data_IF_788474188062
#
_entry.id   IF_788474188062
#
_cell.length_a   1.000
_cell.length_b   1.000
_cell.length_c   1.000
_cell.angle_alpha   90.00
_cell.angle_beta   90.00
_cell.angle_gamma   90.00
#
_symmetry.space_group_name_H-M   'P 1'
#
loop_
_entity.id
_entity.type
_entity.pdbx_description
1 polymer ?
#
# COMPACT_ATOMS: atom_id res chain seq x y z
N UNK A 1 -5.06 -7.47 28.82
CA UNK A 1 -5.06 -6.92 27.15
C UNK A 1 -4.53 -5.72 27.40
N UNK A 2 -2.82 -5.52 27.04
CA UNK A 2 -2.58 -4.35 26.75
C UNK A 2 -2.88 -3.34 25.59
N UNK A 3 -3.19 -2.32 26.23
CA UNK A 3 -3.82 -1.26 24.93
C UNK A 3 -2.31 -0.98 24.89
N UNK A 4 -1.65 -1.03 23.92
CA UNK A 4 -0.58 -0.25 23.38
C UNK A 4 -0.73 1.23 22.75
N UNK A 5 -0.64 2.02 24.18
CA UNK A 5 -0.56 3.14 24.02
C UNK A 5 -0.44 3.81 22.67
N UNK A 6 -0.79 4.28 22.00
CA UNK A 6 -0.05 4.62 20.46
C UNK A 6 1.18 5.19 20.71
N UNK A 7 2.64 4.85 20.13
CA UNK A 7 3.92 5.38 20.45
C UNK A 7 3.59 7.20 19.97
N UNK A 8 3.76 7.74 20.80
CA UNK A 8 3.61 9.61 20.51
C UNK A 8 5.28 9.52 19.99
N UNK A 9 4.85 10.15 18.70
CA UNK A 9 6.47 10.44 18.00
C UNK A 9 7.07 12.41 17.43
N UNK A 10 7.86 12.88 18.20
CA UNK A 10 7.70 14.15 17.19
C UNK A 10 9.35 13.59 16.46
N UNK A 11 8.91 14.68 15.37
CA UNK A 11 9.72 15.18 14.55
C UNK A 11 10.29 16.38 15.15
N UNK A 12 12.00 16.63 14.43
CA UNK A 12 12.76 18.23 15.02
C UNK A 12 11.90 18.94 14.50
N UNK A 13 11.96 19.98 15.17
CA UNK A 13 11.04 21.23 14.96
C UNK A 13 9.92 21.12 15.09
N UNK A 14 9.00 20.14 15.80
CA UNK A 14 7.80 19.75 16.33
C UNK A 14 7.42 20.41 17.78
N UNK A 15 7.26 21.41 17.92
CA UNK A 15 6.69 22.03 19.61
C UNK A 15 5.39 21.54 20.02
N UNK A 16 5.10 21.70 21.09
CA UNK A 16 3.41 21.29 22.07
C UNK A 16 2.60 22.87 21.05
N UNK A 17 3.44 23.99 21.12
CA UNK A 17 2.01 25.12 20.85
C UNK A 17 2.11 25.53 19.21
N UNK A 18 2.66 24.40 18.14
CA UNK A 18 3.37 24.62 16.55
C UNK A 18 3.29 23.35 16.14
N UNK A 19 2.70 22.38 16.17
CA UNK A 19 2.43 21.29 15.53
C UNK A 19 1.51 21.05 14.35
N UNK A 20 1.96 20.04 13.72
CA UNK A 20 0.86 19.23 12.93
C UNK A 20 0.55 17.73 13.62
N UNK A 21 -0.35 17.03 13.03
CA UNK A 21 -0.21 15.33 13.32
C UNK A 21 -0.27 14.70 12.01
N UNK A 22 0.32 13.65 11.92
CA UNK A 22 0.20 12.65 10.72
C UNK A 22 -0.42 11.64 11.72
N UNK A 23 -1.46 10.92 11.27
CA UNK A 23 -1.95 9.58 11.85
C UNK A 23 -1.61 8.67 10.90
N UNK A 24 -0.57 7.88 11.22
CA UNK A 24 -0.06 6.76 10.02
C UNK A 24 -0.43 5.37 10.69
N UNK A 25 -0.88 4.78 9.41
CA UNK A 25 -1.76 3.41 9.89
C UNK A 25 -1.18 2.63 8.76
N UNK A 26 -0.89 1.71 8.94
CA UNK A 26 -0.48 0.41 8.10
C UNK A 26 -1.43 -0.80 8.21
N UNK A 27 -2.40 -0.99 7.34
CA UNK A 27 -3.51 -1.89 6.65
C UNK A 27 -2.87 -3.39 6.76
N UNK A 28 -3.53 -3.72 7.90
CA UNK A 28 -3.31 -5.32 7.86
C UNK A 28 -3.69 -5.99 6.45
N UNK A 29 -4.81 -5.96 5.96
CA UNK A 29 -5.36 -6.42 5.15
C UNK A 29 -4.94 -7.22 3.78
N UNK A 30 -3.90 -7.01 4.01
CA UNK A 30 -2.93 -7.39 2.52
C UNK A 30 -1.63 -7.94 3.70
N UNK A 31 -1.83 -9.32 4.49
CA UNK A 31 -0.29 -9.56 5.41
C UNK A 31 0.04 -10.76 4.76
N UNK A 32 1.22 -10.28 4.39
CA UNK A 32 1.72 -11.67 3.48
C UNK A 32 3.11 -12.08 4.42
N UNK A 33 3.61 -13.75 4.71
CA UNK A 33 4.89 -13.66 4.51
C UNK A 33 6.22 -12.53 4.52
N UNK A 34 6.80 -12.05 4.78
CA UNK A 34 7.84 -10.96 4.41
C UNK A 34 7.59 -9.50 4.38
N UNK A 35 5.97 -9.45 4.57
CA UNK A 35 5.31 -8.03 4.00
C UNK A 35 4.60 -7.54 5.42
N UNK A 36 5.27 -8.09 6.49
CA UNK A 36 4.20 -7.24 7.63
C UNK A 36 5.48 -6.19 8.29
N UNK A 37 5.95 -5.61 7.80
CA UNK A 37 6.57 -4.60 8.30
C UNK A 37 7.24 -3.28 7.05
N UNK A 38 7.51 -2.06 7.18
CA UNK A 38 7.26 -1.47 6.26
C UNK A 38 8.25 -0.09 6.77
N UNK A 39 9.21 0.29 6.11
CA UNK A 39 9.75 1.24 6.58
C UNK A 39 9.39 2.40 6.10
N UNK A 40 8.68 3.37 7.03
CA UNK A 40 8.06 4.64 6.44
C UNK A 40 9.46 6.05 6.32
N UNK A 41 9.47 6.87 5.51
CA UNK A 41 10.37 7.99 6.05
C UNK A 41 9.51 9.07 6.24
N UNK A 42 9.48 10.28 6.81
CA UNK A 42 8.65 11.70 6.86
C UNK A 42 9.97 12.26 7.14
N UNK A 43 9.99 13.22 5.93
CA UNK A 43 10.62 14.77 5.84
C UNK A 43 12.13 14.39 6.15
N UNK A 44 12.45 12.76 5.81
CA UNK A 44 13.94 12.38 5.60
C UNK A 44 14.08 11.45 7.03
N UNK A 45 13.00 11.33 8.07
CA UNK A 45 13.30 10.40 9.18
C UNK A 45 12.53 9.26 9.20
N UNK A 46 13.50 8.16 9.05
CA UNK A 46 12.81 6.99 8.85
C UNK A 46 12.16 5.92 10.38
N UNK A 47 11.28 5.14 10.07
CA UNK A 47 10.29 4.72 11.20
C UNK A 47 10.09 3.19 10.39
N UNK A 48 9.85 2.07 11.19
CA UNK A 48 9.21 0.97 10.70
C UNK A 48 7.71 1.20 11.48
N UNK A 49 6.95 0.56 10.55
CA UNK A 49 5.53 0.04 10.94
C UNK A 49 5.28 -1.34 10.66
N UNK A 50 4.17 -1.29 11.33
CA UNK A 50 4.05 -3.27 11.49
C UNK A 50 2.58 -3.44 10.93
N UNK A 51 2.52 -4.30 10.69
CA UNK A 51 0.83 -4.39 10.08
C UNK A 51 -0.01 -4.11 11.15
N UNK A 52 -1.10 -3.37 10.77
CA UNK A 52 -1.88 -3.29 12.26
C UNK A 52 -1.96 -2.19 12.97
N UNK A 53 -0.46 -1.53 13.00
CA UNK A 53 0.11 -0.75 14.12
C UNK A 53 -0.93 0.70 13.29
N UNK A 54 -0.74 1.48 14.66
CA UNK A 54 -0.93 3.10 14.00
C UNK A 54 -0.13 4.04 15.15
N UNK A 55 0.46 4.87 14.82
CA UNK A 55 1.28 5.70 15.19
C UNK A 55 0.93 7.33 14.59
N UNK A 56 0.78 8.00 15.78
CA UNK A 56 0.73 9.39 15.72
C UNK A 56 2.17 10.29 15.90
N UNK A 57 2.31 10.64 15.02
CA UNK A 57 4.06 11.62 14.50
C UNK A 57 3.24 13.04 14.71
N UNK A 58 4.34 13.93 15.51
CA UNK A 58 4.07 15.47 15.69
C UNK A 58 4.87 15.82 14.25
N UNK A 59 4.63 16.62 13.61
CA UNK A 59 5.15 17.09 12.91
C UNK A 59 5.37 19.03 12.56
N UNK A 60 6.71 19.66 12.41
CA UNK A 60 6.17 21.01 12.12
C UNK A 60 5.13 21.49 11.10
N UNK A 61 4.55 22.42 10.87
CA UNK A 61 3.47 22.68 10.33
C UNK A 61 4.72 23.34 8.58
N UNK A 62 3.81 23.28 7.74
CA UNK A 62 4.26 22.97 6.62
C UNK A 62 4.33 22.32 5.63
N UNK A 63 5.56 22.00 4.43
CA UNK A 63 5.25 20.86 3.52
C UNK A 63 5.57 19.64 4.26
N UNK A 64 5.19 18.59 4.12
CA UNK A 64 5.41 17.11 4.50
C UNK A 64 5.62 16.41 3.37
N UNK A 65 6.87 15.31 3.53
CA UNK A 65 6.72 14.05 2.44
C UNK A 65 6.57 13.21 3.18
N UNK A 66 5.87 12.25 3.06
CA UNK A 66 6.05 10.85 3.27
C UNK A 66 5.95 10.12 1.98
N UNK A 67 7.40 8.78 1.82
CA UNK A 67 7.64 7.93 1.32
C UNK A 67 7.87 6.09 1.86
N UNK A 68 7.26 5.43 1.40
CA UNK A 68 7.15 4.11 1.58
C UNK A 68 8.49 3.19 1.03
N UNK A 69 9.12 2.59 1.64
CA UNK A 69 10.40 1.65 1.16
C UNK A 69 10.23 0.36 1.59
N UNK A 70 10.09 -0.18 1.06
CA UNK A 70 9.76 -2.06 0.87
C UNK A 70 10.92 -2.73 0.60
N UNK A 71 11.81 -3.62 1.13
CA UNK A 71 12.56 -3.99 1.21
C UNK A 71 13.17 -5.01 -0.47
N UNK A 72 11.53 -5.91 -0.93
CA UNK A 72 11.65 -6.18 -2.26
C UNK A 72 11.40 -5.54 -3.47
N UNK A 73 11.22 -4.58 -3.19
CA UNK A 73 10.33 -3.37 -4.51
C UNK A 73 11.91 -2.79 -5.24
N UNK A 74 12.80 -3.30 -5.47
CA UNK A 74 13.67 -2.76 -6.29
C UNK A 74 13.69 -2.24 -7.02
N UNK A 75 12.67 -2.26 -8.29
CA UNK A 75 12.35 -2.29 -9.38
C UNK A 75 11.28 -1.27 -9.90
N UNK A 76 10.37 -1.25 -9.05
CA UNK A 76 9.19 -0.17 -8.72
C UNK A 76 9.36 1.10 -8.26
N UNK A 77 8.54 2.14 -8.52
CA UNK A 77 8.74 3.79 -8.14
C UNK A 77 8.30 3.88 -6.69
N UNK A 78 8.89 3.92 -5.87
CA UNK A 78 8.67 4.19 -4.17
C UNK A 78 7.25 5.22 -4.15
N UNK A 79 6.36 4.59 -3.40
CA UNK A 79 5.09 5.48 -2.92
C UNK A 79 5.37 6.58 -2.32
N UNK A 80 5.14 7.39 -2.41
CA UNK A 80 5.47 8.69 -1.88
C UNK A 80 3.74 9.75 -2.01
N UNK A 81 4.16 10.13 -1.35
CA UNK A 81 3.13 11.73 -0.78
C UNK A 81 3.64 13.00 -0.68
N UNK A 82 3.24 13.92 -1.05
CA UNK A 82 3.40 15.00 -0.44
C UNK A 82 2.22 15.88 -0.04
N UNK A 83 2.49 16.93 0.74
CA UNK A 83 1.70 17.76 1.40
C UNK A 83 1.59 18.75 1.89
N UNK A 84 0.87 19.79 2.36
CA UNK A 84 0.74 20.95 3.66
C UNK A 84 -0.08 21.08 4.48
N UNK A 85 0.71 20.53 5.78
CA UNK A 85 0.00 20.44 6.93
C UNK A 85 -0.21 22.31 7.60
N UNK A 86 -1.28 22.61 8.60
CA UNK A 86 -0.84 23.64 9.33
C UNK A 86 -0.79 23.22 10.64
N UNK A 87 -0.77 24.09 11.42
CA UNK A 87 -0.68 24.12 13.16
C UNK A 87 -2.31 23.30 13.49
N UNK A 88 -2.03 22.26 14.60
CA UNK A 88 -3.51 21.75 15.12
C UNK A 88 -4.31 20.73 14.06
N UNK A 89 -3.11 20.69 12.80
CA UNK A 89 -3.99 19.93 11.92
C UNK A 89 -3.27 18.66 12.24
N UNK A 90 -4.37 17.11 12.17
CA UNK A 90 -4.28 16.14 11.66
C UNK A 90 -4.20 15.38 10.39
N UNK A 91 -3.54 15.03 10.12
CA UNK A 91 -3.68 14.42 8.65
C UNK A 91 -3.96 12.61 8.73
N UNK A 92 -4.55 11.72 8.31
CA UNK A 92 -4.66 10.70 8.18
C UNK A 92 -4.00 10.09 7.05
N UNK A 93 -3.01 8.99 6.86
CA UNK A 93 -2.43 8.69 6.27
C UNK A 93 -2.20 7.05 6.37
N UNK A 94 -2.66 6.44 5.21
CA UNK A 94 -2.66 5.13 5.15
C UNK A 94 -1.65 4.45 4.16
N UNK A 95 -1.03 3.42 4.53
CA UNK A 95 -0.43 2.30 3.96
C UNK A 95 -0.99 1.21 4.00
N UNK A 96 -0.89 0.73 2.44
CA UNK A 96 -1.14 -0.63 2.17
C UNK A 96 -0.65 -1.57 1.26
N UNK A 97 0.24 -2.83 1.70
CA UNK A 97 0.76 -3.74 0.83
C UNK A 97 0.27 -4.11 -0.13
N UNK A 98 0.82 -4.30 -0.90
CA UNK A 98 0.42 -4.79 -2.21
C UNK A 98 0.48 -6.45 -2.27
N UNK A 99 -0.55 -6.87 -3.07
CA UNK A 99 -0.53 -8.76 -3.11
C UNK A 99 0.74 -9.26 -4.10
N UNK A 100 1.29 -8.49 -4.98
CA UNK A 100 2.29 -8.63 -5.59
C UNK A 100 3.66 -8.59 -5.39
N UNK A 101 4.36 -9.38 -5.78
CA UNK A 101 5.77 -9.90 -4.86
C UNK A 101 6.35 -8.29 -6.12
N UNK A 102 7.64 -7.50 -5.26
CA UNK A 102 8.06 -6.72 -5.51
C UNK A 102 7.69 -4.88 -5.79
N UNK A 103 5.95 -5.26 -5.86
CA UNK A 103 5.05 -3.65 -5.68
C UNK A 103 5.41 -3.04 -4.19
N UNK A 104 5.90 -1.95 -3.69
CA UNK A 104 6.26 -1.39 -2.68
C UNK A 104 4.49 -1.22 -2.06
N UNK A 105 3.07 -1.64 -2.71
CA UNK A 105 2.49 -0.87 -2.15
C UNK A 105 1.84 0.28 -2.23
N UNK A 106 0.77 1.31 -1.78
CA UNK A 106 0.27 2.41 -1.80
C UNK A 106 0.19 3.14 -0.59
N UNK A 107 0.32 4.69 -0.62
CA UNK A 107 0.26 5.42 0.48
C UNK A 107 -1.27 6.38 0.03
N UNK A 108 -1.92 6.22 0.81
CA UNK A 108 -2.89 7.39 0.39
C UNK A 108 -3.66 8.62 1.71
N UNK A 109 -4.21 9.43 1.33
CA UNK A 109 -4.73 10.38 2.48
C UNK A 109 -6.35 10.21 2.90
N UNK A 110 -6.54 10.31 3.97
CA UNK A 110 -7.93 10.31 4.67
C UNK A 110 -8.80 9.04 4.56
N UNK A 111 -8.49 8.13 3.66
CA UNK A 111 -8.94 6.86 3.26
C UNK A 111 -8.92 5.31 2.59
N UNK A 112 -8.56 4.31 2.82
CA UNK A 112 -7.73 3.51 2.75
C UNK A 112 -8.02 3.35 1.03
N UNK A 113 -6.84 3.04 0.52
CA UNK A 113 -6.70 2.92 -0.89
C UNK A 113 -7.12 1.69 -1.37
N UNK A 114 -7.78 1.40 -2.38
CA UNK A 114 -8.29 0.30 -2.97
C UNK A 114 -6.87 -0.41 -3.43
N UNK A 115 -7.35 -1.57 -4.93
CA UNK A 115 -5.87 -2.46 -5.84
C UNK A 115 -4.54 -0.72 -5.88
N UNK A 116 -3.92 -1.15 -6.02
CA UNK A 116 -2.45 -0.12 -6.66
C UNK A 116 -2.56 -0.03 -8.17
N UNK A 117 -2.12 0.37 -9.03
CA UNK A 117 -2.25 0.25 -10.43
C UNK A 117 -1.68 -0.97 -10.99
N UNK A 118 -0.24 -1.38 -10.52
CA UNK A 118 0.48 -2.91 -10.43
C UNK A 118 -0.57 -3.72 -10.20
N UNK A 119 -1.42 -3.86 -9.47
CA UNK A 119 -2.11 -4.68 -8.81
C UNK A 119 -3.27 -4.73 -9.74
N UNK A 120 -3.91 -3.90 -10.38
CA UNK A 120 -4.95 -3.97 -11.60
C UNK A 120 -4.68 -4.36 -12.70
N UNK A 121 -3.70 -3.28 -12.81
CA UNK A 121 -3.05 -4.53 -14.57
C UNK A 121 -2.73 -5.76 -14.21
N UNK A 122 -2.15 -6.26 -13.48
CA UNK A 122 -1.80 -7.26 -13.04
C UNK A 122 -3.06 -8.52 -13.25
N UNK A 123 -4.04 -7.73 -12.48
CA UNK A 123 -5.17 -8.74 -12.78
C UNK A 123 -6.23 -8.95 -13.82
N UNK A 124 -6.01 -7.33 -14.44
CA UNK A 124 -6.47 -7.11 -15.78
C UNK A 124 -5.33 -8.31 -16.98
N UNK A 125 -4.23 -8.29 -16.89
CA UNK A 125 -3.28 -9.01 -17.55
C UNK A 125 -3.65 -10.76 -17.13
N UNK A 126 -3.90 -11.03 -15.80
CA UNK A 126 -4.16 -12.64 -15.86
C UNK A 126 -5.85 -13.16 -16.73
N UNK A 127 -7.07 -12.13 -16.43
CA UNK A 127 -7.81 -12.12 -16.96
C UNK A 127 -7.84 -12.17 -18.43
N UNK A 128 -6.81 -11.49 -19.11
CA UNK A 128 -6.53 -11.64 -20.64
C UNK A 128 -5.79 -12.73 -21.08
N UNK A 129 -4.67 -13.55 -19.86
CA UNK A 129 -4.40 -14.55 -20.61
C UNK A 129 -5.29 -15.65 -19.70
N UNK A 130 -6.48 -15.75 -19.33
CA UNK A 130 -7.56 -17.09 -19.13
C UNK A 130 -8.09 -16.98 -20.10
N UNK A 131 -8.39 -15.92 -20.40
CA UNK A 131 -9.38 -15.64 -21.79
C UNK A 131 -9.39 -16.24 -23.00
N UNK A 132 -7.72 -15.95 -23.11
CA UNK A 132 -7.52 -16.36 -24.74
C UNK A 132 -6.41 -17.97 -24.40
N UNK A 133 -6.76 -18.61 -23.36
CA UNK A 133 -6.77 -19.84 -22.66
C UNK A 133 -8.01 -20.81 -22.89
N UNK A 134 -8.98 -20.38 -22.87
CA UNK A 134 -10.48 -20.58 -23.17
C UNK A 134 -10.64 -20.56 -24.33
N UNK A 135 -10.68 -19.06 -24.94
CA UNK A 135 -10.77 -19.65 -26.71
C UNK A 135 -10.12 -20.33 -27.80
N UNK A 136 -8.48 -20.11 -27.36
CA UNK A 136 -7.76 -21.13 -28.26
C UNK A 136 -8.02 -22.81 -27.71
N UNK A 137 -8.46 -23.23 -26.20
CA UNK A 137 -8.09 -24.37 -25.94
C UNK A 137 -9.26 -25.16 -25.79
N UNK A 138 -10.36 -24.42 -25.27
CA UNK A 138 -11.74 -25.17 -24.92
C UNK A 138 -12.60 -24.86 -25.76
N UNK A 139 -12.52 -23.82 -26.84
CA UNK A 139 -13.23 -23.51 -28.23
C UNK A 139 -13.53 -24.28 -29.07
N UNK A 140 -12.12 -25.04 -29.52
CA UNK A 140 -11.70 -26.02 -30.39
C UNK A 140 -11.98 -27.82 -29.65
N UNK A 141 -12.00 -27.63 -28.46
CA UNK A 141 -12.24 -29.43 -28.35
C UNK A 141 -13.85 -29.40 -28.04
N UNK A 142 -14.48 -28.35 -27.83
CA UNK A 142 -15.69 -28.40 -27.78
C UNK A 142 -16.77 -28.54 -29.48
N UNK A 143 -15.96 -27.86 -29.74
CA UNK A 143 -16.42 -27.78 -31.76
C UNK A 143 -15.86 -29.27 -32.26
N UNK A 144 -14.88 -30.20 -31.50
CA UNK A 144 -14.41 -31.48 -31.78
C UNK A 144 -15.60 -32.23 -31.38
N UNK A 145 -15.48 -32.54 -30.55
CA UNK A 145 -16.81 -33.53 -29.46
C UNK A 145 -18.21 -32.79 -29.98
N UNK A 146 -18.42 -31.95 -30.18
CA UNK A 146 -19.91 -31.43 -31.41
C UNK A 146 -19.83 -32.45 -32.30
N UNK A 147 -19.40 -32.25 -32.99
CA UNK A 147 -19.05 -32.91 -34.64
C UNK A 147 -19.10 -34.40 -34.58
N UNK A 148 -19.15 -34.96 -33.56
CA UNK A 148 -19.46 -36.36 -33.27
C UNK A 148 -18.41 -37.51 -33.76
N UNK A 149 -17.77 -38.42 -32.63
CA UNK A 149 -17.18 -39.16 -33.20
C UNK A 149 -17.71 -40.11 -34.66
N UNK A 150 -17.32 -40.00 -35.99
CA UNK A 150 -17.42 -40.84 -36.66
C UNK A 150 -17.76 -42.61 -36.06
N UNK A 151 -18.78 -43.39 -36.67
CA UNK A 151 -19.32 -44.53 -36.44
C UNK A 151 -18.12 -45.33 -37.39
#
# INVERSE_FOLDING_TARGET
>A
MSQDVPAFQALPGATPQNSAFIALYFDPSVSLPGKSTVSITINGWSMRLSAGQFVRIAVPPGPVKVVSYHFAAFLSPKPRLEFVVQPGQVVPVFYRASILRGDPGALSIGKHRGMSRTEKGSLIFVLVVLLHILIAGVVPLLIILSRGMPE
#
